data_IF_849928602923
#
_entry.id   IF_849928602923
#
_cell.length_a   1.000
_cell.length_b   1.000
_cell.length_c   1.000
_cell.angle_alpha   90.00
_cell.angle_beta   90.00
_cell.angle_gamma   90.00
#
_symmetry.space_group_name_H-M   'P 1'
#
loop_
_entity.id
_entity.type
_entity.pdbx_description
1 polymer ?
#
# COMPACT_ATOMS: atom_id res chain seq x y z
N UNK A 1 -58.43 2.57 -3.38
CA UNK A 1 -57.13 2.90 -2.53
C UNK A 1 -56.12 1.96 -2.82
N UNK A 2 -54.97 2.56 -3.17
CA UNK A 2 -53.59 1.71 -3.74
C UNK A 2 -52.73 1.33 -2.42
N UNK A 3 -53.07 -0.37 -2.70
CA UNK A 3 -51.96 -0.94 -1.91
C UNK A 3 -50.38 -0.46 -2.25
N UNK A 4 -49.61 0.53 -1.53
CA UNK A 4 -48.42 0.50 -1.45
C UNK A 4 -47.86 -0.45 -0.93
N UNK A 5 -47.46 -1.59 -2.03
CA UNK A 5 -46.33 -3.36 -1.16
C UNK A 5 -45.07 -2.25 -0.77
N UNK A 6 -44.64 -1.99 0.39
CA UNK A 6 -43.44 -1.34 0.74
C UNK A 6 -42.26 -2.75 0.53
N UNK A 7 -41.47 -2.40 -0.19
CA UNK A 7 -40.74 -3.39 -1.41
C UNK A 7 -39.56 -3.19 -0.02
N UNK A 8 -39.44 -4.38 0.90
CA UNK A 8 -38.49 -4.66 2.03
C UNK A 8 -37.31 -5.10 0.66
N UNK A 9 -35.99 -4.73 0.63
CA UNK A 9 -34.99 -5.02 -0.27
C UNK A 9 -34.20 -5.96 1.46
N UNK A 10 -33.97 -7.10 0.64
CA UNK A 10 -32.87 -7.84 1.59
C UNK A 10 -31.20 -6.45 1.28
N UNK A 11 -30.88 -6.53 2.54
CA UNK A 11 -29.58 -5.85 2.59
C UNK A 11 -28.31 -7.28 2.07
N UNK A 12 -28.15 -6.85 0.79
CA UNK A 12 -27.04 -7.75 0.04
C UNK A 12 -25.41 -7.14 0.45
N UNK A 13 -24.75 -8.21 1.83
CA UNK A 13 -23.49 -7.76 1.91
C UNK A 13 -22.60 -8.17 0.95
N UNK A 14 -22.35 -6.93 0.38
CA UNK A 14 -21.58 -7.18 -0.97
C UNK A 14 -20.08 -7.42 -0.14
N UNK A 15 -19.72 -8.63 -0.08
CA UNK A 15 -17.98 -8.65 0.86
C UNK A 15 -17.12 -8.07 -0.56
N UNK A 16 -16.51 -7.17 -0.02
CA UNK A 16 -15.28 -6.19 -0.82
C UNK A 16 -14.25 -7.08 -0.27
N UNK A 17 -13.20 -7.84 -1.64
CA UNK A 17 -11.95 -7.86 -0.98
C UNK A 17 -10.81 -6.99 -0.83
N UNK A 18 -10.42 -7.24 -0.13
CA UNK A 18 -8.85 -6.71 0.37
C UNK A 18 -8.34 -6.42 -1.22
N UNK A 19 -7.31 -5.55 -1.16
CA UNK A 19 -6.61 -5.42 -2.38
C UNK A 19 -4.92 -6.23 -2.14
N UNK A 20 -4.76 -6.51 -3.58
CA UNK A 20 -4.14 -7.41 -3.04
C UNK A 20 -2.25 -6.63 -3.03
N UNK A 21 -1.87 -7.03 -2.33
CA UNK A 21 -0.10 -5.60 -1.56
C UNK A 21 0.85 -5.91 -2.84
N UNK A 22 1.97 -5.99 -2.67
CA UNK A 22 2.39 -6.19 -3.62
C UNK A 22 4.40 -6.10 -2.99
N UNK A 23 5.60 -6.34 -3.20
CA UNK A 23 6.73 -6.58 -2.49
C UNK A 23 7.14 -5.26 -3.87
N UNK A 24 7.86 -4.30 -3.39
CA UNK A 24 8.85 -3.50 -3.51
C UNK A 24 10.69 -4.19 -2.91
N UNK A 25 11.45 -4.53 -4.87
CA UNK A 25 12.42 -4.77 -4.11
C UNK A 25 13.42 -4.03 -4.95
N UNK A 26 14.29 -3.21 -4.09
CA UNK A 26 16.01 -2.48 -4.72
C UNK A 26 16.72 -3.39 -5.05
N UNK A 27 17.19 -3.55 -5.91
CA UNK A 27 18.37 -4.10 -6.74
C UNK A 27 19.51 -3.42 -6.47
N UNK A 28 20.52 -4.32 -6.10
CA UNK A 28 21.98 -3.92 -5.76
C UNK A 28 22.64 -2.93 -7.23
N UNK A 29 23.32 -2.04 -7.48
CA UNK A 29 24.26 -1.84 -8.75
C UNK A 29 25.74 -1.21 -8.24
N UNK A 30 26.41 -0.83 -9.05
CA UNK A 30 27.82 0.00 -9.14
C UNK A 30 27.93 0.85 -9.10
N UNK A 31 27.17 2.08 -9.42
CA UNK A 31 26.83 3.27 -10.32
C UNK A 31 26.26 4.17 -9.30
N UNK A 32 25.00 3.64 -8.33
CA UNK A 32 24.16 4.58 -7.62
C UNK A 32 25.02 4.37 -6.20
N UNK A 33 25.33 5.74 -5.97
CA UNK A 33 25.82 6.57 -4.50
C UNK A 33 24.70 5.98 -3.02
N UNK A 34 25.63 4.79 -2.23
CA UNK A 34 24.93 5.13 -0.41
C UNK A 34 23.87 5.85 -0.44
N UNK A 35 24.66 7.02 -0.14
CA UNK A 35 23.93 8.29 0.65
C UNK A 35 22.40 8.61 -0.20
N UNK A 36 22.76 8.40 -1.64
CA UNK A 36 21.47 8.53 -2.65
C UNK A 36 20.88 7.62 -2.36
N UNK A 37 20.85 6.20 -1.91
CA UNK A 37 20.03 5.20 -1.80
C UNK A 37 19.17 5.50 -0.56
N UNK A 38 19.95 6.09 0.60
CA UNK A 38 19.50 6.21 2.05
C UNK A 38 18.51 7.55 1.70
N UNK A 39 18.92 9.00 1.01
CA UNK A 39 17.61 9.66 1.28
C UNK A 39 16.67 8.78 0.26
N UNK A 40 16.30 8.33 -0.49
CA UNK A 40 15.19 7.48 -1.46
C UNK A 40 14.63 6.79 -0.04
N UNK A 41 15.09 5.78 0.84
CA UNK A 41 14.70 4.60 1.82
C UNK A 41 13.90 5.88 2.35
N UNK A 42 14.33 7.06 3.07
CA UNK A 42 14.26 7.87 4.20
C UNK A 42 12.65 8.98 3.61
N UNK A 43 12.96 9.45 2.25
CA UNK A 43 11.45 10.09 1.41
C UNK A 43 10.72 9.49 0.73
N UNK A 44 11.04 8.12 0.22
CA UNK A 44 9.64 7.78 -0.09
C UNK A 44 8.94 6.40 0.93
N UNK A 45 9.82 5.86 1.61
CA UNK A 45 9.33 4.67 2.45
C UNK A 45 9.53 4.91 3.75
N UNK A 46 9.68 6.09 4.36
CA UNK A 46 9.08 6.24 5.47
C UNK A 46 10.24 5.92 6.30
N UNK A 47 11.46 5.14 5.62
CA UNK A 47 12.37 4.25 7.19
C UNK A 47 13.49 5.62 7.53
N UNK A 48 13.56 4.58 8.69
CA UNK A 48 14.72 5.87 9.76
C UNK A 48 15.79 5.60 9.40
N UNK A 49 16.86 6.76 9.24
CA UNK A 49 17.88 6.98 8.68
C UNK A 49 19.26 5.55 9.26
N UNK A 50 19.13 5.32 10.31
CA UNK A 50 19.93 4.26 10.82
C UNK A 50 18.71 3.23 10.09
N UNK A 51 18.06 2.96 9.94
CA UNK A 51 17.30 1.45 9.18
C UNK A 51 17.74 2.00 7.75
N UNK A 52 17.70 2.78 7.38
CA UNK A 52 17.96 3.23 5.61
C UNK A 52 19.65 2.57 5.53
N UNK A 53 20.63 3.32 6.28
CA UNK A 53 21.81 2.62 6.36
C UNK A 53 22.31 0.90 6.41
N UNK A 54 21.54 0.96 7.46
CA UNK A 54 21.04 -0.87 7.59
C UNK A 54 21.20 -1.73 6.55
N UNK A 55 20.02 -1.28 5.36
CA UNK A 55 19.52 -2.06 4.78
C UNK A 55 20.96 -2.09 3.26
N UNK A 56 21.69 -0.89 3.34
CA UNK A 56 22.61 -0.72 2.18
C UNK A 56 24.32 -1.80 3.11
#
# INVERSE_FOLDING_TARGET
>A
MSQQGTSVRERQDTHTEAPRSYRVWLLNDDFTPMDFVVEILCGLFDKAPVIAENIM
#
